data_IF_135802101499
#
_entry.id   IF_135802101499
#
_cell.length_a   1.000
_cell.length_b   1.000
_cell.length_c   1.000
_cell.angle_alpha   90.00
_cell.angle_beta   90.00
_cell.angle_gamma   90.00
#
_symmetry.space_group_name_H-M   'P 1'
#
loop_
_entity.id
_entity.type
_entity.pdbx_description
1 polymer ?
#
# COMPACT_ATOMS: atom_id res chain seq x y z
N UNK A 1 22.27 12.06 -6.02
CA UNK A 1 21.84 12.97 -7.32
C UNK A 1 20.63 13.20 -6.26
N UNK A 2 20.26 14.64 -5.86
CA UNK A 2 19.17 15.14 -4.79
C UNK A 2 18.54 16.49 -5.63
N UNK A 3 17.18 16.58 -5.79
CA UNK A 3 16.67 17.38 -6.46
C UNK A 3 15.68 18.02 -5.72
N UNK A 4 15.76 19.09 -5.40
CA UNK A 4 14.50 20.19 -4.54
C UNK A 4 13.80 20.15 -4.93
N UNK A 5 12.52 20.39 -4.55
CA UNK A 5 11.00 20.20 -4.83
C UNK A 5 10.61 21.75 -5.29
N UNK A 6 11.16 22.51 -4.77
CA UNK A 6 10.91 23.80 -5.44
C UNK A 6 11.77 24.54 -6.57
N UNK A 7 12.78 24.67 -6.59
CA UNK A 7 14.26 25.06 -7.53
C UNK A 7 14.55 24.03 -8.94
N UNK A 8 14.08 23.15 -8.63
CA UNK A 8 15.24 21.82 -9.62
C UNK A 8 16.22 21.97 -9.66
N UNK A 9 17.07 22.18 -8.39
CA UNK A 9 18.89 22.21 -8.38
C UNK A 9 19.19 20.93 -7.95
N UNK A 10 20.30 20.53 -9.21
CA UNK A 10 21.19 19.28 -8.66
C UNK A 10 22.28 19.23 -8.26
N UNK A 11 22.05 18.25 -7.01
CA UNK A 11 23.48 18.68 -5.81
C UNK A 11 24.20 17.41 -6.78
N UNK A 12 25.54 17.26 -7.05
CA UNK A 12 26.33 15.76 -7.38
C UNK A 12 27.43 15.89 -5.90
N UNK A 13 27.55 14.30 -5.42
CA UNK A 13 28.03 14.14 -4.70
C UNK A 13 29.35 14.66 -4.63
N UNK A 14 30.35 15.04 -3.37
CA UNK A 14 31.31 16.19 -3.02
C UNK A 14 31.36 17.70 -3.50
N UNK A 15 29.86 17.92 -4.24
CA UNK A 15 30.13 19.93 -4.36
C UNK A 15 29.41 20.15 -3.46
N UNK A 16 29.65 20.70 -3.02
CA UNK A 16 28.39 21.59 -2.33
C UNK A 16 27.69 22.92 -2.87
N UNK A 17 27.82 22.96 -4.07
CA UNK A 17 27.27 23.88 -5.31
C UNK A 17 26.38 23.03 -5.68
N UNK A 18 24.89 23.87 -5.64
CA UNK A 18 24.04 22.78 -7.13
C UNK A 18 24.42 23.80 -8.61
N UNK A 19 23.86 22.71 -9.52
CA UNK A 19 23.38 22.92 -10.61
C UNK A 19 22.09 23.77 -10.92
N UNK A 20 22.07 24.07 -12.03
CA UNK A 20 20.95 24.66 -12.03
C UNK A 20 20.31 24.27 -13.67
N UNK A 21 20.16 23.45 -13.81
CA UNK A 21 19.95 23.04 -15.59
C UNK A 21 18.61 24.02 -16.05
N UNK A 22 18.83 24.38 -17.37
CA UNK A 22 18.09 24.72 -18.18
C UNK A 22 16.34 24.06 -18.49
N UNK A 23 15.26 25.05 -18.07
CA UNK A 23 14.07 23.99 -17.70
C UNK A 23 13.90 23.38 -19.17
N UNK A 24 14.47 24.00 -20.51
CA UNK A 24 14.05 22.95 -21.59
C UNK A 24 15.02 21.95 -21.77
N UNK A 25 15.90 21.76 -21.12
CA UNK A 25 16.68 20.69 -21.21
C UNK A 25 16.55 19.37 -20.96
N UNK A 26 17.06 18.39 -21.99
CA UNK A 26 16.43 16.72 -21.75
C UNK A 26 16.79 16.19 -20.94
N UNK A 27 18.49 16.45 -20.09
CA UNK A 27 18.88 16.32 -18.98
C UNK A 27 17.97 16.08 -17.79
N UNK A 28 17.48 17.58 -17.27
CA UNK A 28 16.48 17.87 -16.14
C UNK A 28 14.99 17.39 -16.15
N UNK A 29 14.67 16.77 -17.52
CA UNK A 29 13.27 15.84 -18.02
C UNK A 29 13.45 14.28 -17.28
N UNK A 30 14.82 13.79 -17.47
CA UNK A 30 15.43 12.46 -17.18
C UNK A 30 14.73 12.38 -15.48
N UNK A 31 15.83 13.96 -15.07
CA UNK A 31 16.09 13.81 -13.60
C UNK A 31 15.14 13.78 -12.72
N UNK A 32 13.93 14.15 -13.05
CA UNK A 32 12.72 14.30 -12.72
C UNK A 32 11.92 13.48 -12.84
N UNK A 33 11.76 12.74 -14.12
CA UNK A 33 10.87 11.59 -14.04
C UNK A 33 11.78 10.47 -12.93
N UNK A 34 13.10 10.45 -12.58
CA UNK A 34 13.50 9.56 -11.79
C UNK A 34 13.42 9.83 -10.41
N UNK A 35 13.08 11.25 -9.74
CA UNK A 35 12.43 11.47 -8.34
C UNK A 35 11.30 11.00 -8.58
N UNK A 36 10.85 11.99 -9.36
CA UNK A 36 9.36 11.22 -9.20
C UNK A 36 8.70 9.93 -8.82
N UNK A 37 9.55 9.11 -9.96
CA UNK A 37 9.23 7.42 -9.52
C UNK A 37 9.93 6.75 -8.29
N UNK A 38 11.13 7.41 -8.05
CA UNK A 38 11.01 7.35 -6.50
C UNK A 38 10.30 7.47 -5.27
N UNK A 39 9.91 8.99 -5.75
CA UNK A 39 8.55 9.37 -4.79
C UNK A 39 7.61 8.22 -4.89
N UNK A 40 7.15 8.05 -6.00
CA UNK A 40 6.00 6.81 -6.51
C UNK A 40 6.28 5.52 -5.79
N UNK A 41 7.61 5.43 -5.90
CA UNK A 41 7.71 4.06 -4.97
C UNK A 41 7.97 4.06 -3.62
N UNK A 42 8.43 5.62 -3.32
CA UNK A 42 8.56 5.11 -1.81
C UNK A 42 7.07 5.48 -1.17
N UNK A 43 6.03 6.09 -1.73
CA UNK A 43 5.31 6.01 -1.06
C UNK A 43 3.82 5.02 -1.31
N UNK A 44 4.23 3.85 -2.76
CA UNK A 44 3.71 3.16 -2.58
C UNK A 44 3.94 2.16 -1.68
N UNK A 45 4.96 1.67 -1.30
CA UNK A 45 5.85 0.76 -0.60
C UNK A 45 5.54 1.20 1.25
N UNK A 46 5.32 2.34 1.37
CA UNK A 46 4.59 2.79 2.82
C UNK A 46 3.38 2.50 2.63
N UNK A 47 2.64 2.97 2.01
CA UNK A 47 1.23 2.65 1.64
C UNK A 47 1.07 0.66 1.59
N UNK A 48 1.40 0.05 1.16
CA UNK A 48 1.72 -1.13 1.33
C UNK A 48 2.05 -1.71 2.82
N UNK A 49 3.31 -1.12 3.16
CA UNK A 49 3.57 -1.36 4.33
C UNK A 49 2.36 -0.78 5.77
N UNK A 50 2.16 0.10 5.45
CA UNK A 50 1.05 0.69 6.39
C UNK A 50 -0.61 -0.18 6.18
N UNK A 51 -0.97 -0.58 5.12
CA UNK A 51 -2.32 -1.00 4.72
C UNK A 51 -1.85 -2.52 5.15
N UNK A 52 -0.92 -3.59 4.92
CA UNK A 52 -0.37 -4.54 5.79
C UNK A 52 -0.72 -4.35 7.21
N UNK A 53 -0.25 -3.65 7.97
CA UNK A 53 0.12 -3.57 9.75
C UNK A 53 -1.58 -3.18 10.15
N UNK A 54 -2.21 -2.49 9.28
CA UNK A 54 -3.89 -2.09 9.54
C UNK A 54 -4.36 -3.60 9.82
N UNK A 55 -4.37 -4.30 8.39
CA UNK A 55 -4.85 -5.72 8.01
C UNK A 55 -5.15 -6.64 8.90
N UNK A 56 -3.34 -6.53 9.95
CA UNK A 56 -3.25 -7.68 11.10
C UNK A 56 -4.33 -7.20 12.37
N UNK A 57 -4.16 -5.76 12.48
CA UNK A 57 -4.99 -5.55 13.41
C UNK A 57 -6.51 -5.10 13.14
N UNK A 58 -7.55 -4.93 12.17
CA UNK A 58 -8.56 -5.44 12.12
C UNK A 58 -8.94 -6.23 12.01
N UNK A 59 -8.28 -7.44 11.31
CA UNK A 59 -8.70 -9.30 11.54
C UNK A 59 -9.06 -9.67 12.66
N UNK A 60 -7.53 -9.39 13.80
CA UNK A 60 -7.51 -9.81 15.00
C UNK A 60 -8.53 -9.19 16.07
N UNK A 61 -9.23 -8.08 15.42
CA UNK A 61 -10.49 -7.75 16.72
C UNK A 61 -11.54 -8.63 16.53
N UNK A 62 -12.14 -9.83 15.31
CA UNK A 62 -13.15 -10.51 15.02
C UNK A 62 -13.12 -11.09 15.90
N UNK A 63 -14.23 -11.40 17.15
CA UNK A 63 -14.37 -12.65 18.11
C UNK A 63 -15.24 -13.95 16.84
N UNK A 64 -14.07 -14.92 17.21
CA UNK A 64 -14.63 -15.73 16.51
C UNK A 64 -13.30 -16.24 14.89
N UNK A 65 -12.89 -15.56 14.65
CA UNK A 65 -11.79 -15.69 14.20
C UNK A 65 -10.03 -15.85 14.30
N UNK A 66 -10.25 -17.38 14.13
CA UNK A 66 -8.55 -17.29 14.44
C UNK A 66 -7.57 -17.05 13.69
N UNK A 67 -6.14 -17.07 13.82
CA UNK A 67 -5.55 -16.71 13.10
C UNK A 67 -5.12 -17.48 11.76
N UNK A 68 -5.46 -19.36 11.71
CA UNK A 68 -5.61 -19.70 10.09
C UNK A 68 -6.59 -19.41 9.38
N UNK A 69 -7.64 -19.06 9.91
CA UNK A 69 -8.23 -17.99 8.77
C UNK A 69 -8.06 -16.41 8.12
N UNK A 70 -7.39 -16.19 9.07
CA UNK A 70 -6.86 -14.89 8.92
C UNK A 70 -5.97 -14.70 7.97
N UNK A 71 -5.31 -15.73 8.14
CA UNK A 71 -3.91 -16.12 6.82
C UNK A 71 -4.64 -16.41 5.87
N UNK A 72 -5.63 -17.57 5.63
CA UNK A 72 -5.98 -17.24 4.62
C UNK A 72 -7.16 -16.44 3.71
N UNK A 73 -7.30 -15.60 4.31
CA UNK A 73 -8.37 -14.82 4.02
C UNK A 73 -6.99 -13.48 3.51
N UNK A 74 -6.08 -13.06 3.93
CA UNK A 74 -5.42 -12.26 3.83
C UNK A 74 -4.17 -13.23 2.61
N UNK A 75 -4.06 -14.21 2.68
CA UNK A 75 -3.57 -15.14 1.43
C UNK A 75 -4.21 -14.98 0.07
N UNK A 76 -5.23 -14.77 0.24
CA UNK A 76 -6.17 -15.17 -1.15
C UNK A 76 -6.84 -13.81 -1.55
N UNK A 77 -7.10 -12.52 -0.58
CA UNK A 77 -7.46 -11.30 -0.96
C UNK A 77 -6.73 -10.43 -1.09
N UNK A 78 -5.50 -10.65 -0.29
CA UNK A 78 -4.38 -9.56 0.08
C UNK A 78 -4.60 -8.11 0.62
N UNK A 79 -6.05 -8.07 0.78
CA UNK A 79 -5.73 -6.57 1.96
C UNK A 79 -7.62 -6.74 2.30
N UNK A 80 -7.91 -5.97 3.98
CA UNK A 80 -8.80 -5.93 3.70
C UNK A 80 -9.96 -5.29 3.27
N UNK A 81 -9.83 -4.11 2.66
CA UNK A 81 -10.11 -3.25 1.74
C UNK A 81 -11.17 -4.27 0.73
N UNK A 82 -10.09 -5.24 -0.26
CA UNK A 82 -10.36 -6.70 -1.20
C UNK A 82 -11.14 -7.61 -0.39
N UNK A 83 -11.48 -7.50 1.01
CA UNK A 83 -11.80 -8.60 1.71
C UNK A 83 -13.70 -7.64 2.28
N UNK A 84 -13.59 -6.51 2.54
CA UNK A 84 -14.77 -5.89 2.58
C UNK A 84 -15.38 -5.53 1.18
N UNK A 85 -14.79 -6.08 0.12
CA UNK A 85 -15.37 -5.65 -1.80
C UNK A 85 -15.58 -6.92 -2.34
N UNK A 86 -14.90 -8.13 -1.23
CA UNK A 86 -15.46 -9.53 -1.72
C UNK A 86 -16.53 -9.74 -1.34
N UNK A 87 -17.43 -10.84 -2.45
CA UNK A 87 -18.93 -11.34 -1.71
C UNK A 87 -18.66 -12.77 -0.47
N UNK A 88 -19.99 -13.13 -0.33
CA UNK A 88 -19.81 -13.83 0.73
C UNK A 88 -19.74 -15.33 0.11
N UNK A 89 -20.02 -15.39 -0.79
CA UNK A 89 -19.93 -16.81 -1.09
C UNK A 89 -18.15 -16.65 -1.57
N UNK A 90 -17.31 -15.89 -2.00
CA UNK A 90 -15.76 -15.82 -2.27
C UNK A 90 -15.49 -16.19 -0.67
N UNK A 91 -16.08 -15.60 0.26
CA UNK A 91 -15.45 -15.83 1.73
C UNK A 91 -15.84 -17.02 2.31
N UNK A 92 -16.79 -17.87 1.65
CA UNK A 92 -17.47 -18.94 2.09
C UNK A 92 -16.53 -20.05 1.52
N UNK A 93 -15.45 -19.74 0.19
CA UNK A 93 -14.78 -20.44 -0.38
C UNK A 93 -13.80 -20.83 0.40
N UNK A 94 -12.86 -19.87 1.60
CA UNK A 94 -12.12 -20.26 2.11
C UNK A 94 -12.54 -21.26 3.04
N UNK A 95 -11.10 -21.73 3.44
CA UNK A 95 -11.55 -23.32 4.27
C UNK A 95 -11.16 -23.04 5.60
N UNK A 96 -12.21 -22.92 6.37
CA UNK A 96 -12.52 -22.83 7.91
C UNK A 96 -13.78 -21.71 8.09
N UNK A 97 -14.44 -21.05 6.60
CA UNK A 97 -15.45 -20.32 6.85
C UNK A 97 -16.76 -20.60 6.72
N UNK A 98 -17.38 -20.39 7.56
CA UNK A 98 -18.77 -21.47 7.34
C UNK A 98 -19.61 -19.94 7.24
N UNK A 99 -20.98 -19.99 6.81
CA UNK A 99 -21.59 -18.89 6.18
C UNK A 99 -21.86 -17.65 7.13
N UNK A 100 -21.97 -17.95 8.19
CA UNK A 100 -21.85 -17.50 9.85
C UNK A 100 -21.04 -16.61 10.28
N UNK A 101 -20.00 -17.05 9.76
CA UNK A 101 -18.46 -16.28 10.04
C UNK A 101 -18.27 -15.19 8.60
N UNK A 102 -18.78 -15.80 8.00
CA UNK A 102 -18.50 -14.95 6.17
C UNK A 102 -19.47 -13.56 6.49
N UNK A 103 -20.65 -13.72 6.91
CA UNK A 103 -21.50 -12.73 7.49
C UNK A 103 -21.27 -12.17 8.41
N UNK A 104 -20.53 -12.12 9.53
CA UNK A 104 -19.85 -11.28 10.76
C UNK A 104 -19.04 -10.84 10.31
N UNK A 105 -17.95 -10.96 9.17
CA UNK A 105 -16.41 -10.75 9.13
C UNK A 105 -16.84 -9.23 8.15
N UNK A 106 -18.00 -9.88 6.89
CA UNK A 106 -18.21 -8.42 6.15
C UNK A 106 -19.07 -7.38 6.69
N UNK A 107 -20.31 -7.82 8.00
CA UNK A 107 -21.01 -6.71 8.78
C UNK A 107 -20.18 -5.91 9.36
N UNK A 108 -18.73 -6.54 10.29
CA UNK A 108 -17.83 -6.19 11.43
C UNK A 108 -17.24 -4.87 10.31
N UNK A 109 -16.31 -5.36 8.94
CA UNK A 109 -15.79 -4.62 7.71
C UNK A 109 -16.80 -3.43 7.70
N UNK A 110 -17.74 -3.62 7.34
CA UNK A 110 -18.66 -2.60 7.07
C UNK A 110 -19.01 -1.86 7.87
N UNK A 111 -18.98 -2.00 9.01
CA UNK A 111 -19.52 -0.83 9.84
C UNK A 111 -19.02 0.16 10.04
N UNK A 112 -17.81 0.32 9.69
CA UNK A 112 -16.22 0.86 9.65
C UNK A 112 -15.62 1.61 8.43
#
# INVERSE_FOLDING_TARGET
ISLAKRIEEVFLPGSKNSIILPRNSSALRVLVKIRDEAHRFAITFHRKRRKKRTLKSELDNIIGVGDLTKFALLKKFGSVDNIKNASITELISVKGIGKKNAGMILEYLSKK
#
